data_IF_983254194487
#
_entry.id   IF_983254194487
#
_cell.length_a   1.000
_cell.length_b   1.000
_cell.length_c   1.000
_cell.angle_alpha   90.00
_cell.angle_beta   90.00
_cell.angle_gamma   90.00
#
_symmetry.space_group_name_H-M   'P 1'
#
loop_
_entity.id
_entity.type
_entity.pdbx_description
1 polymer ?
#
# COMPACT_ATOMS: atom_id res chain seq x y z
N UNK A 1 -9.27 -11.51 -0.76
CA UNK A 1 -7.96 -12.38 -1.11
C UNK A 1 -6.59 -11.87 -0.51
N UNK A 2 -6.37 -12.19 0.92
CA UNK A 2 -4.91 -12.10 1.53
C UNK A 2 -4.55 -13.54 1.99
N UNK A 3 -3.01 -13.53 1.71
CA UNK A 3 -2.50 -14.80 1.94
C UNK A 3 -2.02 -15.05 0.78
N UNK A 4 -0.88 -15.09 0.01
CA UNK A 4 0.10 -16.10 -1.13
C UNK A 4 1.78 -15.05 -1.33
N UNK A 5 2.17 -14.62 -0.49
CA UNK A 5 3.24 -13.68 -0.56
C UNK A 5 4.00 -13.67 0.48
N UNK A 6 4.23 -14.88 1.50
CA UNK A 6 5.31 -15.28 2.10
C UNK A 6 5.52 -16.38 2.20
N UNK A 7 6.87 -16.99 1.04
CA UNK A 7 7.48 -18.16 1.22
C UNK A 7 9.03 -18.14 0.45
N UNK A 8 10.29 -17.73 0.64
CA UNK A 8 11.35 -18.13 0.21
C UNK A 8 12.13 -16.57 -0.04
N UNK A 9 13.96 -16.62 0.56
CA UNK A 9 14.65 -17.73 1.22
C UNK A 9 15.73 -17.00 1.90
N UNK A 10 16.42 -17.87 2.42
CA UNK A 10 17.20 -17.16 3.56
C UNK A 10 18.74 -18.05 2.86
N UNK A 11 19.83 -17.27 3.46
CA UNK A 11 21.24 -17.58 3.79
C UNK A 11 22.02 -16.75 2.36
N UNK A 12 23.00 -15.92 3.07
CA UNK A 12 24.13 -15.89 2.98
C UNK A 12 25.14 -15.32 1.59
N UNK A 13 26.50 -14.98 2.46
CA UNK A 13 27.06 -14.14 2.71
C UNK A 13 28.11 -13.09 2.15
N UNK A 14 28.49 -12.23 3.03
CA UNK A 14 29.43 -11.16 2.85
C UNK A 14 30.74 -10.98 1.86
N UNK A 15 30.81 -9.74 1.41
CA UNK A 15 32.13 -9.58 0.93
C UNK A 15 32.54 -7.97 1.18
N UNK A 16 33.76 -7.98 2.07
CA UNK A 16 34.14 -6.10 2.48
C UNK A 16 35.25 -5.94 1.50
N UNK A 17 34.86 -4.20 1.36
CA UNK A 17 35.61 -3.71 0.53
C UNK A 17 35.82 -2.40 1.00
N UNK A 18 37.04 -1.55 1.61
CA UNK A 18 38.04 -0.47 2.33
C UNK A 18 37.45 0.62 1.24
N UNK A 19 37.26 1.64 2.38
CA UNK A 19 36.72 3.21 1.94
C UNK A 19 38.41 3.90 1.70
N UNK A 20 38.49 4.59 1.73
CA UNK A 20 39.75 5.94 1.84
C UNK A 20 38.68 7.22 1.13
N UNK A 21 39.20 8.54 2.04
CA UNK A 21 38.46 9.74 1.48
C UNK A 21 39.44 10.49 1.06
N UNK A 22 38.38 11.81 0.51
CA UNK A 22 39.03 12.66 -0.06
C UNK A 22 37.68 13.76 0.42
N UNK A 23 38.76 14.84 1.24
CA UNK A 23 38.00 16.02 2.21
C UNK A 23 37.32 17.42 0.95
N UNK A 24 36.22 17.91 1.24
CA UNK A 24 36.54 19.86 0.91
C UNK A 24 34.91 20.25 1.04
N UNK A 25 34.94 21.42 1.78
CA UNK A 25 34.20 22.06 2.31
C UNK A 25 33.32 23.05 1.51
N UNK A 26 31.71 23.62 2.37
CA UNK A 26 30.80 24.40 1.26
C UNK A 26 31.07 25.69 1.13
N UNK A 27 29.96 26.63 0.52
CA UNK A 27 29.52 27.51 0.80
C UNK A 27 27.74 27.75 0.56
N UNK A 28 27.21 28.12 1.87
CA UNK A 28 25.88 28.86 2.70
C UNK A 28 25.28 29.07 1.48
N UNK A 29 23.68 28.61 2.10
CA UNK A 29 22.31 29.27 1.99
C UNK A 29 21.91 30.42 2.52
N UNK A 30 21.15 31.32 1.70
CA UNK A 30 20.30 32.14 3.28
C UNK A 30 18.53 31.92 3.25
N UNK A 31 18.96 32.36 4.15
CA UNK A 31 17.45 31.91 5.05
C UNK A 31 16.31 32.46 4.03
N UNK A 32 15.37 31.86 4.36
CA UNK A 32 13.65 32.26 4.51
C UNK A 32 12.76 31.30 4.47
N UNK A 33 12.76 31.37 6.01
CA UNK A 33 11.01 30.60 6.17
C UNK A 33 11.15 30.92 7.81
N UNK A 34 10.29 32.22 7.82
CA UNK A 34 9.56 32.79 8.96
C UNK A 34 8.16 32.43 8.64
N UNK A 35 7.86 31.55 8.63
CA UNK A 35 6.14 31.61 9.29
C UNK A 35 5.62 30.25 10.21
N UNK A 36 5.20 30.24 10.83
CA UNK A 36 4.42 29.36 11.84
C UNK A 36 5.02 29.13 13.30
N UNK A 37 5.17 30.61 14.28
CA UNK A 37 5.05 30.13 15.39
C UNK A 37 3.50 30.82 15.91
N UNK A 38 2.64 30.36 16.43
CA UNK A 38 2.58 29.67 17.78
C UNK A 38 1.02 28.66 17.86
N UNK A 39 0.63 27.72 18.51
CA UNK A 39 0.60 27.95 19.79
C UNK A 39 0.27 26.03 20.47
N UNK A 40 0.74 26.08 21.00
CA UNK A 40 1.28 24.29 21.78
C UNK A 40 0.08 24.43 22.90
N UNK A 41 -1.25 23.18 22.17
CA UNK A 41 -2.07 22.39 23.11
C UNK A 41 -1.28 21.55 23.22
N UNK A 42 -1.85 19.81 24.43
CA UNK A 42 -1.38 18.81 23.94
C UNK A 42 -2.45 18.06 23.59
N UNK A 43 -2.09 17.23 22.45
CA UNK A 43 -2.47 16.31 21.74
C UNK A 43 -3.19 15.26 22.98
N UNK A 44 -4.69 14.51 22.52
CA UNK A 44 -4.93 13.64 23.22
C UNK A 44 -4.59 12.27 22.87
N UNK A 45 -4.40 11.43 24.23
CA UNK A 45 -3.84 9.81 23.53
C UNK A 45 -4.47 9.36 22.38
N UNK A 46 -3.55 8.56 21.90
CA UNK A 46 -3.95 7.45 20.56
C UNK A 46 -4.69 6.36 21.13
N UNK A 47 -5.65 5.85 20.74
CA UNK A 47 -6.69 4.44 21.04
C UNK A 47 -5.81 3.52 20.64
N UNK A 48 -5.87 2.75 21.86
CA UNK A 48 -5.22 1.14 22.14
C UNK A 48 -5.63 0.03 21.06
N UNK A 49 -5.05 -0.58 20.32
CA UNK A 49 -5.55 -1.60 19.68
C UNK A 49 -6.16 -2.64 20.22
N UNK A 50 -7.23 -3.17 19.14
CA UNK A 50 -8.12 -4.46 20.22
C UNK A 50 -7.80 -5.51 20.56
N UNK A 51 -7.68 -6.40 21.73
CA UNK A 51 -7.32 -7.42 22.13
C UNK A 51 -7.71 -8.30 21.12
N UNK A 52 -6.61 -9.52 21.20
CA UNK A 52 -7.00 -10.98 20.18
C UNK A 52 -7.60 -11.89 20.78
N UNK A 53 -9.00 -12.94 20.44
CA UNK A 53 -9.20 -13.76 20.82
C UNK A 53 -8.50 -14.57 21.46
N UNK A 54 -8.20 -15.27 22.43
CA UNK A 54 -7.38 -16.46 23.15
C UNK A 54 -8.58 -17.52 22.59
N UNK A 55 -8.22 -18.84 21.96
CA UNK A 55 -8.78 -19.82 21.63
C UNK A 55 -8.86 -20.88 22.75
N UNK A 56 -9.62 -21.47 23.06
CA UNK A 56 -9.44 -21.99 24.06
C UNK A 56 -9.42 -23.79 23.63
N UNK A 57 -8.82 -24.42 23.92
CA UNK A 57 -8.60 -26.03 23.30
C UNK A 57 -9.80 -27.21 23.89
N UNK A 58 -9.83 -27.89 22.80
CA UNK A 58 -11.03 -29.09 23.31
C UNK A 58 -10.64 -30.07 24.55
N UNK A 59 -11.48 -30.06 25.52
CA UNK A 59 -11.85 -30.88 26.56
C UNK A 59 -12.02 -32.74 25.81
N UNK A 60 -11.20 -33.87 26.20
CA UNK A 60 -11.70 -34.74 25.84
C UNK A 60 -12.06 -35.30 26.95
N UNK A 61 -13.16 -36.06 27.57
CA UNK A 61 -13.72 -37.05 28.32
C UNK A 61 -14.16 -38.13 28.22
N UNK A 62 -14.27 -39.30 28.09
CA UNK A 62 -14.77 -40.55 27.09
C UNK A 62 -15.40 -41.79 28.71
N UNK A 63 -17.11 -42.39 28.71
CA UNK A 63 -17.32 -43.34 29.40
C UNK A 63 -18.95 -42.85 29.04
N UNK A 64 -19.65 -44.09 28.06
CA UNK A 64 -19.75 -45.69 28.44
C UNK A 64 -20.90 -45.64 29.73
N UNK A 65 -21.82 -46.24 29.62
CA UNK A 65 -22.85 -46.65 28.76
C UNK A 65 -24.32 -46.68 28.55
N UNK A 66 -25.54 -47.35 28.43
CA UNK A 66 -25.96 -48.46 27.99
C UNK A 66 -27.34 -48.79 27.48
N UNK A 67 -27.77 -50.07 26.88
CA UNK A 67 -28.54 -50.23 25.99
C UNK A 67 -29.71 -50.31 26.31
N UNK A 68 -30.21 -49.96 24.68
CA UNK A 68 -31.72 -50.59 24.90
C UNK A 68 -32.52 -51.07 23.43
N UNK A 69 -33.26 -52.50 23.63
CA UNK A 69 -33.52 -53.33 21.83
C UNK A 69 -34.73 -52.10 21.64
N UNK A 70 -34.80 -52.28 20.33
CA UNK A 70 -36.08 -52.29 19.98
C UNK A 70 -35.87 -51.93 17.95
N UNK A 71 -36.72 -52.63 17.51
CA UNK A 71 -37.40 -53.31 16.27
C UNK A 71 -37.40 -52.81 15.29
N UNK A 72 -37.29 -52.94 13.77
CA UNK A 72 -37.85 -53.07 12.76
C UNK A 72 -37.49 -52.08 11.41
N UNK A 73 -37.74 -53.59 10.29
CA UNK A 73 -38.15 -53.07 8.84
C UNK A 73 -36.96 -52.91 8.58
N UNK A 74 -36.46 -53.56 7.54
CA UNK A 74 -36.13 -53.84 5.79
C UNK A 74 -36.49 -52.98 5.05
N UNK A 75 -36.14 -52.22 4.11
CA UNK A 75 -36.41 -51.52 2.88
C UNK A 75 -35.26 -51.19 1.82
N UNK A 76 -35.39 -52.08 0.97
CA UNK A 76 -34.13 -52.03 0.01
C UNK A 76 -34.63 -51.25 -0.92
N UNK A 77 -33.78 -50.24 -1.08
CA UNK A 77 -33.94 -49.55 -2.44
C UNK A 77 -32.47 -48.67 -2.83
N UNK A 78 -32.21 -49.04 -4.17
CA UNK A 78 -31.90 -48.03 -4.62
C UNK A 78 -30.36 -47.28 -4.74
N UNK A 79 -29.62 -47.83 -4.80
CA UNK A 79 -28.06 -47.67 -5.10
C UNK A 79 -27.60 -46.83 -6.46
N UNK A 80 -28.64 -45.56 -6.58
CA UNK A 80 -27.97 -44.39 -7.46
C UNK A 80 -27.18 -43.55 -6.36
N UNK A 81 -25.91 -44.14 -7.41
CA UNK A 81 -24.69 -42.91 -7.01
C UNK A 81 -24.73 -41.78 -7.61
N UNK A 82 -25.28 -41.00 -6.97
CA UNK A 82 -25.27 -39.74 -7.05
C UNK A 82 -23.68 -38.31 -6.54
N UNK A 83 -23.00 -39.06 -7.26
CA UNK A 83 -21.31 -38.13 -7.32
C UNK A 83 -21.75 -36.54 -7.46
N UNK A 84 -23.21 -36.17 -6.55
CA UNK A 84 -22.96 -34.57 -6.08
C UNK A 84 -21.83 -34.42 -6.01
N UNK A 85 -20.27 -33.90 -7.51
CA UNK A 85 -19.19 -33.39 -6.96
C UNK A 85 -20.00 -31.89 -6.53
N UNK A 86 -19.42 -31.31 -5.16
CA UNK A 86 -19.68 -30.22 -5.11
C UNK A 86 -18.85 -29.37 -6.07
N UNK A 87 -19.22 -28.91 -6.27
CA UNK A 87 -18.68 -28.08 -7.87
C UNK A 87 -18.11 -26.54 -7.31
N UNK A 88 -16.60 -26.60 -7.58
CA UNK A 88 -16.18 -25.46 -7.46
C UNK A 88 -16.81 -24.22 -7.51
N UNK A 89 -17.80 -24.37 -7.50
CA UNK A 89 -18.67 -23.31 -8.15
C UNK A 89 -18.14 -21.34 -7.66
N UNK A 90 -17.86 -21.57 -6.83
CA UNK A 90 -17.50 -20.58 -6.22
C UNK A 90 -16.67 -19.64 -6.86
N UNK A 91 -15.26 -20.34 -7.35
CA UNK A 91 -13.89 -20.31 -7.79
C UNK A 91 -13.91 -20.04 -9.28
N UNK A 92 -15.14 -20.66 -10.41
CA UNK A 92 -15.27 -20.69 -11.17
C UNK A 92 -16.49 -18.97 -11.32
N UNK A 93 -17.23 -19.00 -10.61
CA UNK A 93 -17.70 -17.41 -10.85
C UNK A 93 -17.10 -16.60 -10.53
N UNK A 94 -16.15 -16.98 -9.39
CA UNK A 94 -14.86 -15.24 -9.36
C UNK A 94 -13.73 -14.81 -10.63
N UNK A 95 -14.08 -16.25 -10.80
CA UNK A 95 -12.89 -16.24 -12.18
C UNK A 95 -13.84 -15.77 -13.49
N UNK A 96 -15.26 -15.74 -13.64
CA UNK A 96 -15.67 -15.04 -14.59
C UNK A 96 -16.16 -13.61 -14.35
N UNK A 97 -16.33 -13.32 -13.03
CA UNK A 97 -16.64 -12.11 -12.74
C UNK A 97 -14.90 -10.99 -12.79
N UNK A 98 -13.75 -11.74 -12.93
CA UNK A 98 -12.75 -10.95 -12.97
C UNK A 98 -12.43 -10.71 -15.01
N UNK A 99 -13.11 -11.77 -15.70
CA UNK A 99 -12.79 -11.51 -16.77
C UNK A 99 -13.68 -10.78 -17.48
N UNK A 100 -14.89 -10.42 -16.60
CA UNK A 100 -15.83 -9.56 -17.31
C UNK A 100 -15.21 -8.10 -16.57
N UNK A 101 -14.68 -7.58 -15.48
CA UNK A 101 -14.04 -6.16 -15.17
C UNK A 101 -12.73 -6.18 -15.58
N UNK A 102 -12.10 -7.45 -16.55
CA UNK A 102 -10.78 -6.80 -17.28
C UNK A 102 -11.26 -6.81 -18.63
N UNK A 103 -12.10 -7.12 -19.63
CA UNK A 103 -13.09 -6.55 -20.20
C UNK A 103 -13.89 -5.50 -20.41
N UNK A 104 -14.47 -4.93 -19.33
CA UNK A 104 -15.23 -3.94 -18.90
C UNK A 104 -13.69 -2.69 -19.18
N UNK A 105 -13.07 -2.66 -18.94
CA UNK A 105 -11.56 -1.45 -18.95
C UNK A 105 -11.72 -1.18 -20.36
N UNK A 106 -11.19 -1.92 -21.55
CA UNK A 106 -11.82 -1.17 -22.93
C UNK A 106 -12.89 -0.17 -23.17
N UNK A 107 -14.07 -0.48 -22.26
CA UNK A 107 -14.94 0.62 -22.81
C UNK A 107 -14.86 1.26 -22.07
N UNK A 108 -14.45 1.86 -21.03
CA UNK A 108 -14.08 2.64 -19.94
C UNK A 108 -13.84 4.19 -20.61
N UNK A 109 -12.59 4.11 -21.53
CA UNK A 109 -12.48 5.73 -21.77
C UNK A 109 -13.38 6.33 -22.97
N UNK A 110 -14.42 5.47 -23.50
CA UNK A 110 -16.19 6.23 -24.22
C UNK A 110 -16.74 5.78 -23.37
N UNK A 111 -17.38 5.37 -22.55
CA UNK A 111 -18.78 4.94 -21.94
C UNK A 111 -18.08 5.15 -20.21
N UNK A 112 -17.13 5.86 -19.66
CA UNK A 112 -16.85 5.66 -18.31
C UNK A 112 -16.52 5.10 -17.43
N UNK A 113 -16.42 5.18 -16.35
CA UNK A 113 -16.62 4.13 -15.24
C UNK A 113 -17.81 3.56 -14.82
N UNK A 114 -18.81 3.19 -15.54
CA UNK A 114 -20.56 3.20 -15.64
C UNK A 114 -21.05 1.38 -15.74
N UNK A 115 -21.95 1.20 -15.17
CA UNK A 115 -22.94 -0.19 -15.57
C UNK A 115 -22.49 -0.63 -16.85
N UNK A 116 -22.45 0.44 -17.62
CA UNK A 116 -22.81 0.25 -19.20
C UNK A 116 -21.68 -0.27 -19.86
N UNK A 117 -20.39 0.22 -19.33
CA UNK A 117 -18.77 -0.84 -19.56
C UNK A 117 -19.06 -2.25 -19.19
N UNK A 118 -19.47 -2.09 -17.79
CA UNK A 118 -19.57 -3.84 -17.35
C UNK A 118 -20.37 -4.37 -18.07
N UNK A 119 -21.39 -4.36 -18.72
CA UNK A 119 -22.48 -4.92 -19.58
C UNK A 119 -21.76 -5.17 -20.82
N UNK A 120 -20.70 -3.98 -21.46
CA UNK A 120 -20.39 -4.52 -22.86
C UNK A 120 -19.02 -5.40 -22.67
N UNK A 121 -18.09 -5.30 -21.71
CA UNK A 121 -17.53 -5.98 -21.24
C UNK A 121 -17.84 -7.59 -20.88
N UNK A 122 -18.75 -8.01 -20.36
CA UNK A 122 -19.68 -9.09 -20.14
C UNK A 122 -20.06 -9.60 -21.68
N UNK A 123 -20.21 -9.02 -22.46
CA UNK A 123 -20.89 -9.17 -23.52
C UNK A 123 -19.56 -9.76 -24.66
N UNK A 124 -18.87 -8.99 -24.66
CA UNK A 124 -17.18 -9.82 -25.17
C UNK A 124 -16.75 -10.93 -24.31
N UNK A 125 -16.92 -11.22 -23.01
CA UNK A 125 -16.56 -12.35 -22.64
C UNK A 125 -17.32 -13.62 -23.02
N UNK A 126 -18.38 -13.17 -23.67
CA UNK A 126 -19.71 -14.44 -24.02
C UNK A 126 -20.49 -15.00 -22.33
N UNK A 127 -20.26 -13.71 -21.54
CA UNK A 127 -21.37 -14.15 -20.38
C UNK A 127 -22.47 -13.43 -20.74
N UNK A 128 -23.87 -13.72 -19.88
CA UNK A 128 -24.72 -13.33 -19.76
C UNK A 128 -24.71 -11.36 -19.13
N UNK A 129 -25.10 -9.91 -19.50
CA UNK A 129 -25.49 -9.29 -18.60
C UNK A 129 -25.82 -9.14 -17.24
N UNK A 130 -26.79 -10.27 -16.77
CA UNK A 130 -27.02 -10.26 -15.61
C UNK A 130 -26.01 -10.41 -14.72
N UNK A 131 -24.76 -10.75 -15.02
CA UNK A 131 -23.63 -11.30 -13.80
C UNK A 131 -23.52 -10.01 -13.60
N UNK A 132 -23.49 -8.51 -14.19
CA UNK A 132 -23.19 -7.31 -13.51
C UNK A 132 -24.04 -6.87 -12.22
N UNK A 133 -25.18 -7.92 -12.13
CA UNK A 133 -25.95 -7.66 -10.97
C UNK A 133 -24.98 -8.56 -9.67
N UNK A 134 -24.30 -9.25 -10.01
CA UNK A 134 -23.37 -9.81 -9.02
C UNK A 134 -22.10 -9.05 -8.18
N UNK A 135 -22.22 -7.98 -8.78
CA UNK A 135 -20.60 -6.79 -8.48
C UNK A 135 -21.31 -6.03 -7.12
N UNK A 136 -20.65 -6.31 -6.05
CA UNK A 136 -21.43 -5.03 -4.99
C UNK A 136 -20.71 -3.60 -5.42
N UNK A 137 -21.91 -2.57 -5.60
CA UNK A 137 -21.55 -1.26 -5.34
C UNK A 137 -20.98 -0.93 -6.91
N UNK A 138 -21.01 -2.02 -7.88
CA UNK A 138 -20.98 -1.72 -8.85
C UNK A 138 -19.91 -1.08 -9.58
N UNK A 139 -20.09 0.40 -10.55
CA UNK A 139 -18.85 1.28 -10.51
C UNK A 139 -17.63 0.95 -10.00
N UNK A 140 -18.17 0.96 -8.46
CA UNK A 140 -16.61 1.00 -7.32
C UNK A 140 -16.23 0.23 -7.41
N UNK A 141 -16.43 -1.46 -8.00
CA UNK A 141 -16.08 -2.25 -8.27
C UNK A 141 -15.45 -2.51 -9.35
N UNK A 142 -15.13 -2.29 -10.46
CA UNK A 142 -14.72 -2.12 -11.90
C UNK A 142 -13.25 -0.91 -11.09
N UNK A 143 -14.08 0.40 -10.23
CA UNK A 143 -12.37 0.72 -10.30
C UNK A 143 -11.62 0.30 -9.25
N UNK A 144 -12.00 -0.26 -8.44
CA UNK A 144 -11.07 -1.31 -7.14
C UNK A 144 -10.57 -2.09 -8.12
N UNK A 145 -10.93 -2.79 -8.99
CA UNK A 145 -10.60 -4.11 -9.57
C UNK A 145 -9.25 -3.23 -10.43
N UNK A 146 -9.26 -2.06 -11.53
CA UNK A 146 -8.30 -1.35 -12.17
C UNK A 146 -7.38 -0.95 -11.09
N UNK A 147 -7.41 -0.64 -9.81
CA UNK A 147 -6.44 -0.38 -8.90
C UNK A 147 -5.39 -1.55 -8.44
N UNK A 148 -6.43 -2.53 -8.10
CA UNK A 148 -5.90 -3.52 -7.83
C UNK A 148 -4.89 -4.28 -9.30
N UNK A 149 -5.10 -4.14 -10.26
CA UNK A 149 -4.58 -4.72 -11.27
C UNK A 149 -3.46 -3.80 -11.54
N UNK A 150 -3.41 -2.17 -11.37
CA UNK A 150 -2.42 -1.85 -11.47
C UNK A 150 -1.10 -1.84 -10.58
N UNK A 151 -1.67 -2.27 -9.48
CA UNK A 151 -0.77 -2.77 -8.17
C UNK A 151 0.58 -3.99 -8.57
N UNK A 152 -0.74 -5.22 -9.26
CA UNK A 152 0.29 -6.41 -9.56
C UNK A 152 0.97 -6.07 -10.78
N UNK A 153 0.29 -4.98 -11.64
CA UNK A 153 1.33 -4.80 -13.01
C UNK A 153 2.54 -4.25 -12.19
N UNK A 154 2.45 -3.59 -11.52
CA UNK A 154 3.43 -2.39 -10.97
C UNK A 154 4.37 -3.67 -10.26
N UNK A 155 4.31 -4.61 -9.55
CA UNK A 155 5.06 -5.51 -8.97
C UNK A 155 5.71 -6.41 -9.45
N UNK A 156 4.71 -6.73 -10.76
CA UNK A 156 5.19 -7.75 -11.49
C UNK A 156 6.36 -7.10 -12.83
N UNK A 157 6.42 -5.74 -13.17
CA UNK A 157 7.19 -5.08 -13.27
C UNK A 157 8.57 -4.80 -12.83
N UNK A 158 8.31 -4.80 -11.02
CA UNK A 158 9.75 -4.66 -10.58
C UNK A 158 10.07 -6.25 -10.53
N UNK A 159 9.49 -7.59 -10.16
CA UNK A 159 10.02 -8.60 -10.31
C UNK A 159 10.82 -9.16 -11.78
N UNK A 160 10.33 -8.44 -12.82
CA UNK A 160 10.60 -8.98 -14.43
C UNK A 160 12.21 -7.99 -14.65
N UNK A 161 12.20 -7.40 -13.91
CA UNK A 161 13.62 -6.14 -14.17
C UNK A 161 14.00 -5.33 -13.37
N UNK A 162 12.64 -4.18 -13.67
CA UNK A 162 12.91 -3.20 -13.16
C UNK A 162 13.66 -3.50 -11.78
N UNK A 163 13.53 -3.61 -11.02
CA UNK A 163 13.99 -3.82 -9.65
C UNK A 163 15.29 -3.85 -9.85
N UNK A 164 16.57 -4.63 -10.34
CA UNK A 164 17.68 -4.44 -10.76
C UNK A 164 17.92 -2.92 -10.89
N UNK A 165 17.19 -2.72 -11.83
CA UNK A 165 17.57 -0.89 -12.04
C UNK A 165 17.60 -0.31 -11.35
N UNK A 166 16.43 -0.28 -10.34
CA UNK A 166 16.46 0.56 -9.45
C UNK A 166 17.21 0.18 -8.49
N UNK A 167 18.12 -0.69 -7.90
CA UNK A 167 18.77 -0.89 -7.35
C UNK A 167 20.00 0.38 -7.28
N UNK A 168 20.28 -0.07 -8.57
CA UNK A 168 21.51 1.42 -9.00
C UNK A 168 21.43 2.37 -8.85
N UNK A 169 20.11 2.95 -9.07
CA UNK A 169 19.53 4.48 -8.81
C UNK A 169 19.72 4.88 -7.24
N UNK A 170 19.72 6.63 -6.83
CA UNK A 170 19.56 7.12 -5.70
C UNK A 170 17.67 6.71 -4.74
N UNK A 171 18.18 6.58 -3.88
CA UNK A 171 16.43 6.86 -3.49
C UNK A 171 15.26 7.84 -4.01
N UNK A 172 15.59 8.57 -3.68
CA UNK A 172 14.98 9.45 -4.18
C UNK A 172 14.49 9.51 -6.12
N UNK A 173 15.51 8.97 -6.96
CA UNK A 173 15.15 8.47 -8.22
C UNK A 173 14.22 6.71 -8.06
N UNK A 174 14.60 6.12 -7.25
CA UNK A 174 14.00 4.77 -7.04
C UNK A 174 12.22 5.38 -7.36
N UNK A 175 12.18 6.20 -5.83
CA UNK A 175 10.73 6.62 -5.41
C UNK A 175 9.78 7.48 -6.53
N UNK A 176 10.82 8.15 -7.19
CA UNK A 176 9.94 8.91 -8.35
C UNK A 176 9.69 7.96 -9.75
N UNK A 177 10.72 6.79 -9.75
CA UNK A 177 10.38 5.89 -10.98
C UNK A 177 9.17 4.97 -10.78
N UNK A 178 9.05 4.62 -9.64
CA UNK A 178 7.85 3.68 -8.77
C UNK A 178 7.01 4.21 -9.36
N UNK A 179 6.76 5.69 -8.96
CA UNK A 179 5.70 6.92 -8.59
C UNK A 179 4.77 6.88 -9.84
N UNK A 180 5.86 7.13 -11.35
CA UNK A 180 5.38 7.78 -12.32
C UNK A 180 5.25 6.34 -13.33
N UNK A 181 5.42 5.40 -12.87
CA UNK A 181 5.06 4.42 -13.50
C UNK A 181 3.55 3.48 -13.03
N UNK A 182 3.67 4.22 -11.62
CA UNK A 182 2.36 3.74 -11.45
C UNK A 182 1.02 4.60 -12.20
N UNK A 183 1.74 6.04 -11.84
CA UNK A 183 0.91 6.78 -12.66
C UNK A 183 0.55 6.89 -14.39
N UNK A 184 1.23 6.45 -14.83
CA UNK A 184 1.78 6.18 -16.08
C UNK A 184 0.48 4.96 -16.20
N UNK A 185 0.36 4.25 -16.12
CA UNK A 185 -0.97 3.14 -15.83
C UNK A 185 -2.47 3.90 -16.23
N UNK A 186 -3.17 4.94 -15.60
CA UNK A 186 -3.21 5.91 -15.66
C UNK A 186 -3.98 6.81 -17.08
N UNK A 187 -3.00 6.64 -17.99
CA UNK A 187 -2.92 7.48 -18.99
C UNK A 187 -4.09 7.51 -19.97
N UNK A 188 -4.11 6.13 -19.94
CA UNK A 188 -5.23 5.50 -21.13
C UNK A 188 -6.55 5.92 -20.88
N UNK A 189 -6.85 6.07 -19.56
CA UNK A 189 -8.09 6.50 -18.76
C UNK A 189 -8.40 7.89 -17.94
N UNK A 190 -7.28 8.63 -18.43
CA UNK A 190 -6.95 10.16 -17.88
C UNK A 190 -8.13 11.11 -18.37
N UNK A 191 -9.08 10.47 -19.35
CA UNK A 191 -10.17 11.62 -19.54
C UNK A 191 -10.92 11.11 -18.85
N UNK A 192 -11.54 9.85 -18.27
CA UNK A 192 -12.47 9.46 -17.03
C UNK A 192 -12.36 9.27 -15.56
N UNK A 193 -10.68 9.75 -15.68
CA UNK A 193 -9.80 9.76 -13.99
C UNK A 193 -10.74 10.41 -13.31
N UNK A 194 -11.17 11.66 -13.54
CA UNK A 194 -12.28 12.11 -12.26
C UNK A 194 -13.27 11.84 -12.06
N UNK A 195 -13.91 11.24 -12.95
CA UNK A 195 -15.15 9.99 -12.58
C UNK A 195 -14.49 9.33 -11.24
N UNK A 196 -13.52 8.11 -11.85
CA UNK A 196 -12.95 7.68 -11.15
C UNK A 196 -12.33 7.98 -9.45
N UNK A 197 -12.31 9.19 -9.28
CA UNK A 197 -11.84 9.55 -8.32
C UNK A 197 -12.73 9.68 -7.90
N UNK A 198 -13.77 10.45 -7.82
CA UNK A 198 -15.15 10.87 -7.58
C UNK A 198 -16.05 10.29 -6.79
N UNK A 199 -16.12 8.52 -7.33
CA UNK A 199 -16.59 7.08 -7.30
C UNK A 199 -15.70 6.51 -5.98
N UNK A 200 -14.32 6.62 -5.54
CA UNK A 200 -13.41 6.05 -4.73
C UNK A 200 -13.81 7.24 -3.12
N UNK A 201 -14.09 8.37 -3.88
CA UNK A 201 -14.34 9.46 -3.00
C UNK A 201 -15.37 9.45 -1.93
N UNK A 202 -16.41 8.25 -2.19
CA UNK A 202 -17.98 8.36 -2.25
C UNK A 202 -17.47 7.49 -0.57
N UNK A 203 -18.50 7.85 0.63
CA UNK A 203 -18.26 7.42 2.21
C UNK A 203 -18.72 5.78 2.20
N UNK A 204 -19.08 5.06 1.01
CA UNK A 204 -19.20 3.63 1.14
C UNK A 204 -18.21 3.25 0.33
N UNK A 205 -16.82 3.76 -0.32
CA UNK A 205 -15.77 3.80 -1.08
C UNK A 205 -14.95 3.94 -0.51
N UNK A 206 -14.96 4.94 0.01
CA UNK A 206 -13.60 5.86 0.70
C UNK A 206 -12.48 4.73 1.55
N UNK A 207 -13.42 4.03 2.46
CA UNK A 207 -12.28 3.03 3.11
C UNK A 207 -11.18 1.97 2.72
N UNK A 208 -11.98 1.24 1.33
CA UNK A 208 -11.35 0.10 0.30
C UNK A 208 -10.07 1.07 -0.20
N UNK A 209 -10.95 2.19 -1.00
CA UNK A 209 -9.90 3.46 -1.65
C UNK A 209 -8.56 3.70 -1.14
N UNK A 210 -8.59 4.40 0.66
CA UNK A 210 -7.94 4.51 1.07
C UNK A 210 -6.72 3.10 1.36
N UNK A 211 -7.30 2.05 1.80
CA UNK A 211 -6.71 0.59 1.73
C UNK A 211 -5.43 0.75 0.58
N UNK A 212 -6.26 0.21 -0.39
CA UNK A 212 -5.91 0.16 -1.54
C UNK A 212 -4.48 1.16 -1.95
N UNK A 213 -4.73 2.44 -1.44
CA UNK A 213 -3.52 3.63 -1.73
C UNK A 213 -2.45 3.59 -0.37
N UNK A 214 -3.03 2.62 0.42
CA UNK A 214 -2.29 2.22 1.84
C UNK A 214 -1.17 1.54 1.67
N UNK A 215 -1.53 0.73 0.80
CA UNK A 215 -1.03 -1.16 0.18
C UNK A 215 -0.31 -0.34 -1.09
N UNK A 216 0.22 0.13 -1.70
CA UNK A 216 0.50 1.07 -2.99
C UNK A 216 1.48 1.93 -2.15
N UNK A 217 1.46 2.32 -1.54
CA UNK A 217 2.34 3.27 -0.44
C UNK A 217 3.40 2.05 0.15
N UNK A 218 3.00 0.67 0.61
CA UNK A 218 3.76 0.21 1.01
C UNK A 218 4.85 -0.21 0.33
N UNK A 219 4.19 -1.05 -0.84
CA UNK A 219 4.92 -1.68 -1.67
C UNK A 219 5.89 -0.99 -2.38
N UNK A 220 5.62 -0.01 -2.47
CA UNK A 220 6.78 1.48 -3.22
C UNK A 220 7.78 1.61 -2.70
N UNK A 221 7.50 1.72 -0.92
CA UNK A 221 8.35 1.71 0.07
C UNK A 221 9.14 0.31 -0.10
N UNK A 222 8.56 -0.88 -0.08
CA UNK A 222 9.47 -2.00 -0.32
C UNK A 222 10.42 -2.32 -1.57
N UNK A 223 9.88 -2.11 -2.26
CA UNK A 223 10.29 -1.90 -3.30
C UNK A 223 11.59 -0.88 -3.95
N UNK A 224 11.33 0.32 -3.01
CA UNK A 224 12.76 1.37 -3.23
C UNK A 224 13.86 0.94 -2.19
N UNK A 225 13.78 -0.15 -1.77
CA UNK A 225 14.61 -0.60 -0.56
C UNK A 225 14.77 0.21 0.80
N UNK A 226 13.98 0.82 1.09
CA UNK A 226 14.08 1.09 2.46
C UNK A 226 14.36 0.49 3.84
N UNK A 227 16.00 0.12 4.01
CA UNK A 227 16.67 -0.62 4.64
C UNK A 227 16.62 0.78 6.07
N UNK A 228 15.66 0.50 6.61
CA UNK A 228 15.36 0.55 8.32
C UNK A 228 15.63 2.51 8.31
N UNK A 229 14.98 2.95 7.83
CA UNK A 229 15.60 4.50 8.31
C UNK A 229 14.27 4.88 9.37
N UNK A 230 15.33 5.69 10.88
CA UNK A 230 14.92 6.01 11.82
C UNK A 230 13.59 6.56 12.01
N UNK A 231 12.95 7.27 11.08
CA UNK A 231 11.71 7.77 10.64
C UNK A 231 10.62 6.74 10.98
N UNK A 232 9.84 7.04 11.64
CA UNK A 232 8.40 6.06 11.79
C UNK A 232 7.74 5.89 10.39
N UNK A 233 7.72 4.73 10.31
CA UNK A 233 6.29 4.13 9.41
C UNK A 233 5.38 5.09 9.00
N UNK A 234 4.70 5.11 9.69
CA UNK A 234 3.25 5.84 9.26
C UNK A 234 3.41 7.48 8.65
N UNK A 235 4.70 8.14 9.16
CA UNK A 235 5.32 9.62 8.62
C UNK A 235 5.63 8.96 7.04
N UNK A 236 6.26 8.19 7.14
CA UNK A 236 6.79 7.57 5.64
C UNK A 236 5.66 6.87 4.78
N UNK A 237 4.69 6.90 5.29
CA UNK A 237 3.38 6.41 4.55
C UNK A 237 2.40 7.49 4.33
N UNK A 238 2.23 8.00 4.95
CA UNK A 238 1.91 9.50 5.17
C UNK A 238 2.25 10.71 4.51
N UNK A 239 3.57 10.77 4.17
CA UNK A 239 4.20 11.79 3.17
C UNK A 239 4.11 11.39 1.85
N UNK A 240 4.72 9.73 1.33
CA UNK A 240 4.60 9.37 0.14
C UNK A 240 2.80 9.23 -0.12
N UNK A 241 2.15 8.91 0.30
CA UNK A 241 0.56 8.77 0.10
C UNK A 241 -0.13 10.08 0.01
N UNK A 242 0.31 10.90 0.43
CA UNK A 242 0.08 12.52 0.13
C UNK A 242 0.60 12.75 -1.00
N UNK A 243 2.06 12.59 -1.61
CA UNK A 243 2.71 13.26 -2.43
C UNK A 243 2.12 12.45 -3.70
N UNK A 244 1.82 10.82 -3.59
CA UNK A 244 1.30 10.35 -4.88
C UNK A 244 0.09 10.69 -4.87
N UNK A 245 -1.17 11.42 -3.67
CA UNK A 245 -2.42 11.54 -4.31
C UNK A 245 -2.35 13.44 -4.68
N UNK A 246 -1.51 13.65 -4.07
CA UNK A 246 -1.30 14.79 -4.84
C UNK A 246 -1.19 15.48 -6.52
N UNK A 247 0.01 14.31 -6.60
CA UNK A 247 0.36 14.33 -8.36
C UNK A 247 -0.41 13.31 -9.22
N UNK A 248 -1.63 12.57 -8.27
CA UNK A 248 -2.58 12.10 -9.25
C UNK A 248 -3.43 13.28 -9.56
N UNK A 249 -3.60 13.93 -8.57
CA UNK A 249 -4.78 15.17 -9.13
C UNK A 249 -3.97 16.14 -9.61
N UNK A 250 -2.81 16.91 -10.03
CA UNK A 250 -1.86 17.09 -10.71
C UNK A 250 -2.34 17.02 -12.34
N UNK A 251 -1.85 15.57 -12.20
CA UNK A 251 -2.02 14.64 -13.41
C UNK A 251 -3.30 15.16 -14.46
N UNK A 252 -4.13 15.19 -13.91
CA UNK A 252 -5.67 15.66 -14.06
C UNK A 252 -5.59 17.21 -15.13
N UNK A 253 -4.48 17.87 -14.53
CA UNK A 253 -4.81 19.38 -15.14
C UNK A 253 -3.63 19.70 -16.05
N UNK A 254 -2.63 18.32 -15.99
CA UNK A 254 -1.76 18.47 -17.05
C UNK A 254 -1.80 18.33 -18.19
N UNK A 255 -1.57 19.17 -19.08
CA UNK A 255 -1.98 19.39 -20.96
C UNK A 255 0.22 19.16 -21.35
N UNK A 256 0.96 19.36 -20.47
CA UNK A 256 2.72 19.24 -21.00
C UNK A 256 2.34 17.86 -22.10
N UNK A 257 3.31 17.96 -22.89
CA UNK A 257 3.42 16.33 -23.69
C UNK A 257 3.86 15.35 -22.29
N UNK A 258 3.21 14.42 -22.70
CA UNK A 258 3.87 12.88 -22.02
C UNK A 258 3.32 13.05 -20.71
N UNK A 259 2.61 14.51 -20.53
CA UNK A 259 2.61 14.65 -18.78
C UNK A 259 4.26 14.83 -17.85
N UNK A 260 5.07 15.86 -18.90
CA UNK A 260 6.19 16.14 -18.29
C UNK A 260 6.40 17.13 -16.87
N UNK A 261 5.11 17.97 -16.75
CA UNK A 261 4.93 18.82 -15.87
C UNK A 261 4.54 18.10 -14.29
N UNK A 262 3.81 16.94 -14.95
CA UNK A 262 3.44 15.58 -13.72
C UNK A 262 5.01 15.30 -12.75
N UNK A 263 5.98 14.77 -13.93
CA UNK A 263 6.86 13.97 -13.62
C UNK A 263 8.12 15.28 -13.05
N UNK A 264 8.36 16.25 -13.04
CA UNK A 264 8.54 17.68 -12.46
C UNK A 264 8.19 17.32 -10.88
N UNK A 265 6.91 17.57 -10.89
CA UNK A 265 6.08 17.74 -9.75
C UNK A 265 6.47 16.65 -8.65
N UNK A 266 6.42 15.36 -9.26
CA UNK A 266 6.95 14.01 -8.34
C UNK A 266 8.30 14.35 -7.95
N UNK A 267 9.21 14.42 -8.68
CA UNK A 267 10.53 14.46 -8.66
C UNK A 267 10.80 15.28 -7.50
N UNK A 268 10.28 17.01 -7.44
CA UNK A 268 10.09 17.89 -6.90
C UNK A 268 10.03 17.63 -5.41
N UNK A 269 8.73 16.66 -5.49
CA UNK A 269 8.01 16.64 -3.92
C UNK A 269 8.82 15.32 -3.19
N UNK A 270 9.48 14.37 -4.14
CA UNK A 270 9.99 13.35 -3.39
C UNK A 270 11.10 13.94 -2.78
N UNK A 271 11.81 14.66 -3.38
CA UNK A 271 13.02 15.55 -3.08
C UNK A 271 12.94 16.41 -1.95
N UNK A 272 11.88 17.26 -1.63
CA UNK A 272 11.82 17.52 -0.69
C UNK A 272 11.53 17.27 0.83
N UNK A 273 10.33 16.00 0.44
CA UNK A 273 10.37 14.96 1.46
C UNK A 273 11.19 14.60 2.24
N UNK A 274 12.47 14.13 1.16
CA UNK A 274 13.73 13.58 1.63
C UNK A 274 14.33 14.39 2.57
N UNK A 275 14.65 15.63 1.89
CA UNK A 275 15.64 16.60 2.51
C UNK A 275 15.04 17.04 3.59
N UNK A 276 13.82 17.51 4.02
CA UNK A 276 13.32 17.49 5.29
C UNK A 276 13.74 16.64 5.83
N UNK A 277 13.37 15.01 5.70
CA UNK A 277 13.95 13.80 6.12
C UNK A 277 15.30 14.11 7.19
N UNK A 278 16.39 14.31 5.97
CA UNK A 278 17.67 14.57 6.47
C UNK A 278 17.52 15.87 7.53
N UNK A 279 17.05 16.86 7.30
CA UNK A 279 17.54 17.99 7.85
C UNK A 279 16.68 17.66 9.85
N UNK A 280 15.47 17.16 9.80
CA UNK A 280 15.07 16.80 10.75
C UNK A 280 15.88 15.81 12.09
N UNK A 281 16.50 14.88 11.03
CA UNK A 281 17.78 14.00 11.40
C UNK A 281 18.69 15.18 12.78
N UNK A 282 19.57 15.58 11.50
CA UNK A 282 20.79 16.61 11.84
C UNK A 282 20.25 17.22 13.17
N UNK A 283 18.66 17.85 13.18
CA UNK A 283 18.41 18.90 14.36
C UNK A 283 18.49 18.06 15.46
N UNK A 284 17.49 16.46 15.41
CA UNK A 284 17.45 15.75 16.87
C UNK A 284 18.75 15.01 17.28
N UNK A 285 19.88 15.06 16.13
CA UNK A 285 21.27 14.85 16.66
C UNK A 285 22.19 15.48 17.33
N UNK A 286 21.89 16.95 16.93
CA UNK A 286 22.54 17.94 17.44
C UNK A 286 21.83 18.39 19.35
N UNK A 287 20.42 18.13 19.26
CA UNK A 287 19.66 18.18 20.29
C UNK A 287 20.28 16.99 21.38
N UNK A 288 20.11 15.94 21.03
CA UNK A 288 20.75 14.83 21.85
C UNK A 288 21.84 14.99 22.48
N UNK A 289 23.15 15.46 21.57
CA UNK A 289 24.01 15.92 21.38
C UNK A 289 24.58 17.33 22.63
N UNK A 290 24.18 18.15 22.20
CA UNK A 290 23.93 19.10 22.98
C UNK A 290 23.21 18.77 24.57
N UNK A 291 22.48 18.21 24.72
CA UNK A 291 21.76 17.55 25.85
C UNK A 291 22.67 16.57 26.81
N UNK A 292 23.26 15.59 25.98
CA UNK A 292 24.07 14.54 26.46
C UNK A 292 26.04 15.90 27.47
N UNK A 293 26.12 16.70 26.45
CA UNK A 293 27.61 17.28 26.93
C UNK A 293 27.22 18.21 28.07
N UNK A 294 25.79 19.11 28.04
CA UNK A 294 25.42 19.80 29.08
C UNK A 294 25.15 19.45 30.83
N UNK A 295 24.73 18.23 30.42
CA UNK A 295 24.51 17.30 31.86
C UNK A 295 25.86 17.05 32.69
N UNK A 296 26.75 16.48 31.74
CA UNK A 296 28.20 16.80 32.38
C UNK A 296 28.78 17.54 32.90
N UNK A 297 28.78 18.56 32.37
CA UNK A 297 29.55 19.78 32.62
C UNK A 297 29.02 20.57 34.01
N UNK A 298 27.75 20.35 34.44
CA UNK A 298 27.28 21.22 35.39
C UNK A 298 27.14 20.34 36.59
N UNK A 299 27.58 18.88 36.33
CA UNK A 299 27.78 18.17 37.12
C UNK A 299 29.22 18.16 37.64
N UNK A 300 30.35 18.48 36.95
CA UNK A 300 31.20 18.95 36.89
C UNK A 300 31.92 20.26 37.95
N UNK A 301 30.57 21.08 37.30
CA UNK A 301 30.80 22.69 37.73
C UNK A 301 30.18 23.35 39.58
N UNK A 302 29.17 21.62 39.53
CA UNK A 302 28.74 21.80 41.16
C UNK A 302 29.53 21.21 42.07
N UNK A 303 30.49 19.78 41.97
CA UNK A 303 31.23 19.27 42.63
C UNK A 303 32.47 20.36 43.07
N UNK A 304 33.23 21.10 42.08
CA UNK A 304 34.07 22.02 42.23
C UNK A 304 33.35 23.36 43.33
N UNK A 305 32.14 23.68 43.16
CA UNK A 305 31.87 24.61 43.91
C UNK A 305 31.37 24.42 45.26
N UNK A 306 31.12 23.33 45.83
CA UNK A 306 31.07 22.89 46.87
C UNK A 306 31.76 22.45 47.72
N UNK A 307 32.87 22.00 47.09
CA UNK A 307 34.26 21.28 47.85
C UNK A 307 34.90 22.74 48.69
N UNK A 308 34.73 23.52 48.86
CA UNK A 308 35.47 24.91 49.51
C UNK A 308 35.00 24.95 51.01
#
# INVERSE_FOLDING_TARGET
>A
MASFLVARRLLCPASARRLLPCTSPPPSAPAALCWLSTDASPSPPLPVPPLEPTVDPPKKDGASFSAGSGAGGAYRTGQGAASGGRRSGGAGYEEEQQKVLRASLLHVPRMGWSESAMIAGARDVAMSPAIVGAFPRKEAALVEFFMDDCLQQLMDRIDAGEGELLKNLMLTERLSRLVRMRLEMQTPYISKWPQALSIQSQPANVSTSLKQRAVLVDEIWHAAGDAGSDIDWYVKRTVLGGIYSASEVYMLTDNSPEFHDTWTFVNRRIKDALDLQKSYKEVAYLTETLGAGIGGSIQGVLNKVFQK
#
